data_IF_119768939915
#
_entry.id   IF_119768939915
#
_cell.length_a   1.000
_cell.length_b   1.000
_cell.length_c   1.000
_cell.angle_alpha   90.00
_cell.angle_beta   90.00
_cell.angle_gamma   90.00
#
_symmetry.space_group_name_H-M   'P 1'
#
loop_
_entity.id
_entity.type
_entity.pdbx_description
1 polymer ?
#
# COMPACT_ATOMS: atom_id res chain seq x y z
N UNK A 1 26.11 -4.96 -13.11
CA UNK A 1 25.85 -5.52 -11.47
C UNK A 1 27.34 -4.75 -10.29
N UNK A 2 26.14 -3.87 -9.41
CA UNK A 2 26.66 -2.79 -8.63
C UNK A 2 26.83 -4.10 -7.53
N UNK A 3 28.32 -4.07 -6.93
CA UNK A 3 28.46 -4.79 -5.47
C UNK A 3 29.29 -3.94 -4.50
N UNK A 4 29.04 -4.45 -3.48
CA UNK A 4 29.34 -3.70 -1.84
C UNK A 4 30.79 -4.60 -1.54
N UNK A 5 31.40 -3.53 -1.35
CA UNK A 5 33.20 -3.87 -0.81
C UNK A 5 33.58 -3.72 0.44
N UNK A 6 34.43 -4.55 0.73
CA UNK A 6 34.34 -4.43 2.17
C UNK A 6 36.66 -3.56 1.84
N UNK A 7 36.46 -2.23 2.30
CA UNK A 7 37.79 -1.83 1.94
C UNK A 7 38.56 -1.71 2.81
N UNK A 8 39.77 -1.91 3.26
CA UNK A 8 40.93 -1.41 4.53
C UNK A 8 41.36 -0.07 4.09
N UNK A 9 41.12 0.26 5.31
CA UNK A 9 41.48 2.54 5.13
C UNK A 9 42.36 2.13 6.21
N UNK A 10 43.83 2.85 5.76
CA UNK A 10 44.65 3.13 7.12
C UNK A 10 44.53 4.98 7.48
N UNK A 11 44.39 5.50 8.40
CA UNK A 11 44.59 6.69 8.84
C UNK A 11 45.60 6.78 9.78
N UNK A 12 46.51 7.92 8.84
CA UNK A 12 47.72 8.19 10.19
C UNK A 12 47.71 9.82 11.02
N UNK A 13 47.87 9.13 12.07
CA UNK A 13 47.60 10.18 13.11
C UNK A 13 48.76 11.01 14.17
N UNK A 14 48.49 11.97 14.59
CA UNK A 14 50.25 12.06 15.28
C UNK A 14 51.09 12.74 13.85
N UNK A 15 50.66 13.22 12.96
CA UNK A 15 51.86 13.62 12.15
C UNK A 15 53.14 12.67 11.39
N UNK A 16 51.98 11.23 11.63
CA UNK A 16 52.50 10.06 11.07
C UNK A 16 53.35 9.35 12.31
N UNK A 17 53.63 9.63 13.79
CA UNK A 17 53.67 8.73 14.76
C UNK A 17 53.20 7.58 14.69
N UNK A 18 51.73 7.78 14.04
CA UNK A 18 51.12 5.98 14.06
C UNK A 18 50.27 5.71 12.37
N UNK A 19 49.68 4.53 12.79
CA UNK A 19 48.62 4.12 11.69
C UNK A 19 47.63 3.60 12.28
N UNK A 20 46.53 3.62 12.05
CA UNK A 20 45.33 2.77 12.61
C UNK A 20 44.56 2.07 11.53
N UNK A 21 44.59 1.00 11.17
CA UNK A 21 43.46 0.31 10.14
C UNK A 21 42.16 0.25 10.41
N UNK A 22 41.22 0.37 9.59
CA UNK A 22 40.08 0.22 10.04
C UNK A 22 39.02 0.07 8.43
N UNK A 23 37.98 -0.49 8.97
CA UNK A 23 37.29 -1.46 7.73
C UNK A 23 36.32 -0.60 7.19
N UNK A 24 36.05 0.21 5.78
CA UNK A 24 35.24 0.72 5.25
C UNK A 24 33.89 0.12 4.13
N UNK A 25 32.91 -0.15 4.39
CA UNK A 25 32.05 -0.40 3.09
C UNK A 25 31.86 0.56 2.36
N UNK A 26 31.91 0.43 0.96
CA UNK A 26 32.26 0.71 -0.28
C UNK A 26 31.50 0.35 -1.03
N UNK A 27 30.40 1.40 -1.96
CA UNK A 27 29.81 1.09 -2.71
C UNK A 27 30.20 1.73 -4.03
N UNK A 28 30.98 1.62 -5.06
CA UNK A 28 31.26 2.65 -6.83
C UNK A 28 29.91 2.51 -7.09
N UNK A 29 29.09 3.94 -7.25
CA UNK A 29 28.11 4.49 -7.48
C UNK A 29 28.46 5.22 -8.83
N UNK A 30 27.97 4.35 -9.88
CA UNK A 30 28.28 4.96 -11.23
C UNK A 30 28.11 6.63 -11.62
N UNK A 31 28.92 7.32 -12.21
CA UNK A 31 28.69 8.95 -12.32
C UNK A 31 26.81 9.67 -12.81
N UNK A 32 26.76 8.75 -13.42
CA UNK A 32 25.22 8.66 -14.47
C UNK A 32 24.03 8.49 -13.54
N UNK A 33 24.29 8.27 -12.35
CA UNK A 33 23.64 7.67 -10.80
C UNK A 33 23.45 8.43 -9.66
N UNK A 34 24.78 9.54 -9.78
CA UNK A 34 25.09 10.67 -9.07
C UNK A 34 23.64 11.44 -8.01
N UNK A 35 23.15 11.67 -9.36
CA UNK A 35 21.97 12.91 -8.84
C UNK A 35 20.96 12.35 -8.24
N UNK A 36 20.43 10.82 -8.89
CA UNK A 36 19.72 10.24 -8.22
C UNK A 36 20.06 9.70 -6.71
N UNK A 37 21.18 9.67 -6.57
CA UNK A 37 21.23 8.90 -5.09
C UNK A 37 21.64 10.63 -3.92
N UNK A 38 21.59 11.36 -4.49
CA UNK A 38 22.62 12.94 -3.80
C UNK A 38 21.54 12.85 -2.68
N UNK A 39 20.03 12.54 -2.74
CA UNK A 39 19.24 13.35 -1.65
C UNK A 39 18.77 11.92 -0.42
N UNK A 40 20.09 10.91 -0.88
CA UNK A 40 19.98 9.74 0.10
C UNK A 40 21.09 9.43 0.89
N UNK A 41 21.88 10.34 0.59
CA UNK A 41 23.45 10.10 0.93
C UNK A 41 23.31 10.56 2.69
N UNK A 42 22.96 11.20 3.22
CA UNK A 42 22.75 11.51 4.51
C UNK A 42 21.48 11.35 5.41
N UNK A 43 20.75 10.83 5.18
CA UNK A 43 19.71 10.29 5.43
C UNK A 43 19.64 8.49 6.08
N UNK A 44 19.56 8.17 7.04
CA UNK A 44 19.38 7.06 7.75
C UNK A 44 18.30 6.37 7.42
N UNK A 45 18.59 5.52 5.84
CA UNK A 45 17.69 4.50 5.55
C UNK A 45 17.57 3.23 5.81
N UNK A 46 15.79 2.86 6.32
CA UNK A 46 16.08 1.75 7.14
C UNK A 46 15.84 0.63 6.07
N UNK A 47 17.31 -0.20 6.17
CA UNK A 47 17.25 -1.57 5.15
C UNK A 47 17.16 -2.62 6.05
N UNK A 48 15.83 -3.19 5.47
CA UNK A 48 15.08 -4.57 5.48
C UNK A 48 15.90 -5.40 4.54
N UNK A 49 16.46 -6.36 5.53
CA UNK A 49 17.59 -7.11 4.73
C UNK A 49 16.18 -8.55 4.69
N UNK A 50 15.80 -8.81 3.55
CA UNK A 50 14.90 -9.70 3.04
C UNK A 50 15.69 -10.95 2.48
N UNK A 51 16.03 -12.05 3.19
CA UNK A 51 16.22 -13.08 3.06
C UNK A 51 15.75 -13.94 1.70
N UNK A 52 16.46 -14.65 0.99
CA UNK A 52 15.50 -15.40 0.46
C UNK A 52 14.18 -16.38 1.21
N UNK A 53 14.65 -16.75 2.13
CA UNK A 53 13.26 -17.52 2.57
C UNK A 53 12.68 -16.92 3.28
N UNK A 54 12.81 -15.40 3.76
CA UNK A 54 11.39 -14.23 4.08
C UNK A 54 10.75 -13.59 2.98
N UNK A 55 11.42 -13.62 1.51
CA UNK A 55 10.75 -13.04 0.45
C UNK A 55 9.33 -14.00 0.32
N UNK A 56 9.31 -15.49 0.62
CA UNK A 56 7.67 -15.73 0.52
C UNK A 56 6.93 -15.73 1.64
N UNK A 57 7.70 -15.42 2.71
CA UNK A 57 6.75 -15.64 3.97
C UNK A 57 6.19 -13.77 3.39
N UNK A 58 6.73 -12.68 3.34
CA UNK A 58 6.03 -11.59 2.88
C UNK A 58 5.15 -11.89 1.50
N UNK A 59 5.19 -12.40 0.40
CA UNK A 59 4.57 -12.80 -0.60
C UNK A 59 3.39 -13.18 -0.46
N UNK A 60 3.15 -14.44 0.71
CA UNK A 60 2.08 -14.88 1.73
C UNK A 60 1.00 -13.80 1.92
N UNK A 61 1.87 -13.36 2.94
CA UNK A 61 1.56 -12.17 3.61
C UNK A 61 0.48 -11.30 3.21
N UNK A 62 1.28 -10.88 1.39
CA UNK A 62 0.71 -9.75 0.93
C UNK A 62 -0.55 -10.26 0.18
N UNK A 63 -0.60 -11.58 -0.26
CA UNK A 63 -1.67 -12.12 -1.03
C UNK A 63 -3.03 -12.50 -0.25
N UNK A 64 -2.40 -12.65 0.95
CA UNK A 64 -3.82 -12.98 2.40
C UNK A 64 -4.25 -11.44 2.32
N UNK A 65 -3.56 -10.42 2.63
CA UNK A 65 -4.14 -9.01 2.71
C UNK A 65 -4.97 -8.06 1.35
N UNK A 66 -4.71 -8.80 0.65
CA UNK A 66 -5.04 -8.26 -1.02
C UNK A 66 -6.28 -9.29 -0.83
N UNK A 67 -6.45 -10.68 -0.71
CA UNK A 67 -7.79 -11.47 -0.82
C UNK A 67 -9.10 -10.71 0.67
N UNK A 68 -8.35 -10.46 1.77
CA UNK A 68 -9.13 -9.67 2.67
C UNK A 68 -9.95 -8.86 2.18
N UNK A 69 -9.13 -7.96 1.66
CA UNK A 69 -9.19 -6.66 1.32
C UNK A 69 -10.62 -6.63 0.09
N UNK A 70 -10.48 -7.59 -0.71
CA UNK A 70 -11.53 -8.04 -2.42
C UNK A 70 -12.72 -8.53 -1.02
N UNK A 71 -12.97 -9.34 -0.11
CA UNK A 71 -13.81 -9.96 0.82
C UNK A 71 -14.50 -8.68 1.56
N UNK A 72 -13.90 -7.61 2.05
CA UNK A 72 -14.39 -6.35 2.46
C UNK A 72 -14.84 -5.39 1.51
N UNK A 73 -14.44 -5.49 -0.08
CA UNK A 73 -15.04 -5.05 -0.93
C UNK A 73 -16.38 -5.46 -1.96
N UNK A 74 -16.57 -6.69 -1.48
CA UNK A 74 -17.81 -7.53 -1.96
C UNK A 74 -18.58 -7.64 -0.82
N UNK A 75 -18.49 -7.13 0.45
CA UNK A 75 -19.47 -7.16 1.76
C UNK A 75 -20.11 -5.58 1.21
N UNK A 76 -18.90 -4.58 1.25
CA UNK A 76 -19.86 -3.32 0.92
C UNK A 76 -20.50 -3.27 -0.29
N UNK A 77 -20.12 -3.95 -0.92
CA UNK A 77 -21.65 -3.72 -2.04
C UNK A 77 -22.81 -4.62 -2.22
N UNK A 78 -22.58 -5.64 -1.20
CA UNK A 78 -23.95 -6.13 -1.16
C UNK A 78 -24.47 -5.12 0.48
N UNK A 79 -24.14 -4.56 1.38
CA UNK A 79 -25.08 -4.10 2.14
C UNK A 79 -25.37 -2.55 1.32
N UNK A 80 -24.66 -2.15 0.41
CA UNK A 80 -25.45 -1.00 -0.58
C UNK A 80 -26.79 -1.44 -1.40
N UNK A 81 -26.87 -2.71 -1.57
CA UNK A 81 -27.86 -3.47 -2.14
C UNK A 81 -28.81 -2.87 -1.47
N UNK A 82 -28.41 -3.96 0.15
CA UNK A 82 -29.83 -4.16 0.83
C UNK A 82 -29.94 -2.91 1.52
N UNK A 83 -29.20 -1.38 1.65
CA UNK A 83 -29.69 -0.38 1.33
C UNK A 83 -30.66 0.23 0.53
N UNK A 84 -30.37 0.15 -0.67
CA UNK A 84 -31.27 0.47 -1.87
C UNK A 84 -32.63 -0.49 -1.74
N UNK A 85 -32.75 -1.65 -1.07
CA UNK A 85 -34.02 -2.74 -1.34
C UNK A 85 -34.47 -1.76 0.25
N UNK A 86 -33.98 -1.56 1.32
CA UNK A 86 -34.24 -1.10 2.37
C UNK A 86 -34.86 0.64 1.88
N UNK A 87 -34.56 1.29 1.28
CA UNK A 87 -34.78 2.50 0.60
C UNK A 87 -36.12 2.44 0.18
N UNK A 88 -36.13 1.82 -0.54
CA UNK A 88 -36.83 1.18 -2.05
C UNK A 88 -38.95 0.59 -1.05
N UNK A 89 -38.31 0.00 -0.08
CA UNK A 89 -39.28 -0.44 0.47
C UNK A 89 -40.03 0.61 1.35
N UNK A 90 -38.84 1.22 2.02
CA UNK A 90 -39.59 2.72 2.72
C UNK A 90 -40.39 3.35 2.10
N UNK A 91 -39.91 3.41 1.11
CA UNK A 91 -40.53 4.60 0.17
C UNK A 91 -42.17 4.20 -0.46
N UNK A 92 -42.21 2.84 -0.94
CA UNK A 92 -43.34 2.06 -0.83
C UNK A 92 -44.34 1.80 0.00
N UNK A 93 -43.86 1.52 1.23
CA UNK A 93 -44.86 1.84 3.04
C UNK A 93 -45.58 3.26 2.60
N UNK A 94 -44.21 4.10 2.15
CA UNK A 94 -45.10 5.56 2.37
C UNK A 94 -46.55 6.08 1.33
N UNK A 95 -45.69 5.35 0.08
CA UNK A 95 -47.12 5.54 -1.07
C UNK A 95 -48.25 4.61 -0.26
N UNK A 96 -48.37 3.88 0.14
CA UNK A 96 -49.27 2.88 0.49
C UNK A 96 -50.17 3.65 1.22
N UNK A 97 -49.32 4.31 2.85
CA UNK A 97 -50.14 5.09 3.25
C UNK A 97 -50.88 6.73 3.32
N UNK A 98 -50.46 7.24 2.07
CA UNK A 98 -51.57 8.25 1.56
C UNK A 98 -52.33 8.15 0.67
N UNK A 99 -53.60 8.05 0.82
CA UNK A 99 -54.62 7.97 -0.55
C UNK A 99 -54.55 8.22 -1.35
N UNK A 100 -53.67 9.49 -1.93
CA UNK A 100 -53.80 10.64 -2.32
C UNK A 100 -52.82 9.77 -3.65
N UNK A 101 -51.43 9.15 -2.95
CA UNK A 101 -50.33 8.85 -3.73
C UNK A 101 -50.82 7.53 -3.93
N UNK A 102 -51.69 6.49 -3.57
CA UNK A 102 -51.90 4.92 -4.14
C UNK A 102 -53.07 5.16 -5.11
N UNK A 103 -53.74 6.88 -5.34
CA UNK A 103 -54.21 6.46 -6.45
C UNK A 103 -53.66 7.10 -7.51
N UNK A 104 -53.03 8.06 -7.52
CA UNK A 104 -51.44 8.61 -8.51
C UNK A 104 -50.54 7.10 -8.90
N UNK A 105 -50.49 6.28 -7.41
CA UNK A 105 -49.70 5.05 -8.31
C UNK A 105 -50.59 3.93 -9.27
N UNK A 106 -51.98 3.65 -9.00
CA UNK A 106 -52.84 2.53 -9.66
C UNK A 106 -52.58 3.61 -11.08
N UNK A 107 -52.96 4.95 -11.46
CA UNK A 107 -53.14 5.31 -13.10
C UNK A 107 -52.05 4.56 -13.54
N UNK A 108 -50.88 4.91 -12.59
CA UNK A 108 -49.85 4.87 -13.62
C UNK A 108 -49.73 3.27 -14.04
N UNK A 109 -50.01 2.39 -13.30
CA UNK A 109 -50.07 1.05 -13.31
C UNK A 109 -51.13 0.50 -14.20
N UNK A 110 -52.51 1.34 -14.72
CA UNK A 110 -53.14 1.02 -15.77
C UNK A 110 -52.36 1.84 -17.05
N UNK A 111 -51.55 2.55 -17.40
CA UNK A 111 -51.13 3.43 -18.52
C UNK A 111 -49.88 2.21 -18.87
N UNK A 112 -49.32 1.25 -18.64
CA UNK A 112 -48.29 0.30 -19.08
C UNK A 112 -49.18 -1.29 -19.21
#
# INVERSE_FOLDING_TARGET
MVKIYRRCCKHRYREGKGVYTYYRWYLPIPAKYKDAVKPFLDKDLEVEIKTVANARAHEKLALEKIKEEQEILELKKRVKEMEQDSKAFRDLVEVLRDPEKMAKFKQLLEED
#
